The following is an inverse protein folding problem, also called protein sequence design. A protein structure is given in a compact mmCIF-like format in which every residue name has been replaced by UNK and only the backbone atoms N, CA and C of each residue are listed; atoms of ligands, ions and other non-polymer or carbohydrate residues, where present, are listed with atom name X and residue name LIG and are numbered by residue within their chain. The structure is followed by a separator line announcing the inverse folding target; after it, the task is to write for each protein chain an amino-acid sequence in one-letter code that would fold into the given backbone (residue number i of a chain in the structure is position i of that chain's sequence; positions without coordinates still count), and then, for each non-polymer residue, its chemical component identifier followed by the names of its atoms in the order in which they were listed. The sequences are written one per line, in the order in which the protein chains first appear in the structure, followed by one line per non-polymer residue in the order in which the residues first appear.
data_IF_594313464178
#
_entry.id   IF_594313464178
#
_cell.length_a   1.000
_cell.length_b   1.000
_cell.length_c   1.000
_cell.angle_alpha   90.00
_cell.angle_beta   90.00
_cell.angle_gamma   90.00
#
_symmetry.space_group_name_H-M   'P 1'
#
loop_
_entity.id
_entity.type
_entity.pdbx_description
1 polymer ?
#
# COMPACT_ATOMS: atom_id res chain seq x y z
N UNK A 1 -34.88 11.99 -44.50
CA UNK A 1 -35.52 12.61 -43.54
C UNK A 1 -35.57 12.04 -42.21
N UNK A 2 -36.08 10.74 -42.33
CA UNK A 2 -36.33 10.08 -40.70
C UNK A 2 -34.77 9.38 -39.90
N UNK A 3 -33.57 9.21 -41.10
CA UNK A 3 -32.21 8.88 -40.32
C UNK A 3 -31.99 10.43 -39.65
N UNK A 4 -31.98 11.13 -40.63
CA UNK A 4 -31.19 12.23 -39.96
C UNK A 4 -32.07 12.82 -38.50
N UNK A 5 -32.74 12.80 -38.01
CA UNK A 5 -33.59 13.28 -36.76
C UNK A 5 -33.15 12.22 -35.92
N UNK A 6 -33.22 10.90 -35.81
CA UNK A 6 -32.32 9.86 -34.80
C UNK A 6 -30.85 9.97 -34.41
N UNK A 7 -30.23 10.39 -35.44
CA UNK A 7 -28.66 10.65 -34.90
C UNK A 7 -28.53 11.82 -34.15
N UNK A 8 -29.80 12.72 -34.53
CA UNK A 8 -29.30 13.95 -32.97
C UNK A 8 -29.93 13.77 -31.89
N UNK A 9 -30.92 13.16 -31.94
CA UNK A 9 -31.55 12.36 -30.17
C UNK A 9 -30.87 11.93 -29.50
N UNK A 10 -29.78 11.19 -30.19
CA UNK A 10 -28.79 10.17 -29.86
C UNK A 10 -27.64 11.32 -29.47
N UNK A 11 -27.35 11.84 -29.70
CA UNK A 11 -26.08 12.83 -29.46
C UNK A 11 -26.87 13.64 -28.69
N UNK A 12 -27.71 14.15 -28.26
CA UNK A 12 -27.92 14.82 -27.00
C UNK A 12 -28.33 13.93 -25.83
N UNK A 13 -28.95 12.78 -26.19
CA UNK A 13 -29.21 12.00 -24.81
C UNK A 13 -27.24 12.11 -24.34
N UNK A 14 -26.61 11.76 -25.38
CA UNK A 14 -25.61 11.62 -24.88
C UNK A 14 -24.70 12.44 -24.09
N UNK A 15 -25.14 13.66 -24.60
CA UNK A 15 -24.36 15.25 -23.78
C UNK A 15 -25.19 15.12 -22.56
N UNK A 16 -26.62 14.48 -22.30
CA UNK A 16 -27.28 14.97 -20.77
C UNK A 16 -26.66 14.03 -20.01
N UNK A 17 -26.17 12.96 -20.65
CA UNK A 17 -25.91 11.62 -19.12
C UNK A 17 -24.09 11.90 -19.44
N UNK A 18 -23.45 12.72 -19.70
CA UNK A 18 -21.78 12.95 -19.40
C UNK A 18 -21.80 14.01 -18.45
N UNK A 19 -23.32 15.09 -18.51
CA UNK A 19 -23.37 16.10 -17.89
C UNK A 19 -23.73 15.65 -16.30
N UNK A 20 -24.38 14.44 -16.55
CA UNK A 20 -25.07 13.72 -15.25
C UNK A 20 -24.05 13.35 -14.50
N UNK A 21 -23.16 12.70 -15.23
CA UNK A 21 -21.71 11.97 -14.78
C UNK A 21 -21.07 13.24 -14.20
N UNK A 22 -20.78 14.36 -14.77
CA UNK A 22 -19.84 15.16 -14.42
C UNK A 22 -20.11 16.02 -13.00
N UNK A 23 -21.85 16.04 -12.97
CA UNK A 23 -22.29 16.75 -11.74
C UNK A 23 -21.91 15.91 -10.48
N UNK A 24 -22.31 14.49 -10.61
CA UNK A 24 -22.05 13.34 -9.39
C UNK A 24 -21.09 13.07 -9.27
N UNK A 25 -20.17 12.93 -10.41
CA UNK A 25 -18.46 13.06 -9.71
C UNK A 25 -18.08 14.47 -8.71
N UNK A 26 -18.32 15.72 -9.03
CA UNK A 26 -18.32 17.01 -8.34
C UNK A 26 -18.94 17.28 -6.69
N UNK A 27 -20.15 16.40 -7.08
CA UNK A 27 -20.77 16.01 -5.72
C UNK A 27 -20.17 14.91 -4.63
N UNK A 28 -19.19 14.41 -5.48
CA UNK A 28 -18.46 13.21 -4.35
C UNK A 28 -17.14 14.03 -4.17
N UNK A 29 -16.73 14.42 -5.12
CA UNK A 29 -15.51 15.35 -4.40
C UNK A 29 -15.74 16.79 -3.69
N UNK A 30 -16.80 17.46 -3.54
CA UNK A 30 -17.43 18.02 -2.62
C UNK A 30 -17.42 17.71 -1.00
N UNK A 31 -18.02 16.48 -1.25
CA UNK A 31 -18.20 15.70 -0.05
C UNK A 31 -17.35 15.03 0.68
N UNK A 32 -16.62 14.25 0.07
CA UNK A 32 -15.28 14.14 0.28
C UNK A 32 -14.20 14.07 -0.21
N UNK A 33 -13.78 14.98 -0.88
CA UNK A 33 -12.26 15.55 -1.17
C UNK A 33 -11.58 15.24 -2.42
N UNK A 34 -11.11 16.11 -3.03
CA UNK A 34 -10.04 16.14 -3.87
C UNK A 34 -9.80 14.55 -4.67
N UNK A 35 -10.43 13.67 -5.06
CA UNK A 35 -9.76 12.37 -5.97
C UNK A 35 -10.63 11.43 -4.76
N UNK A 36 -11.43 11.60 -3.99
CA UNK A 36 -12.72 10.34 -3.96
C UNK A 36 -13.05 10.10 -5.03
N UNK A 37 -12.74 10.13 -6.09
CA UNK A 37 -13.59 9.59 -7.12
C UNK A 37 -12.60 10.41 -8.70
N UNK A 38 -12.31 9.31 -9.64
CA UNK A 38 -11.52 9.88 -10.51
C UNK A 38 -11.71 8.18 -11.72
N UNK A 39 -11.72 9.38 -13.16
CA UNK A 39 -11.62 8.05 -13.89
C UNK A 39 -10.26 6.92 -14.16
N UNK A 40 -10.80 5.78 -14.78
CA UNK A 40 -9.63 4.50 -14.37
C UNK A 40 -8.62 4.48 -15.77
N UNK A 41 -8.91 5.60 -16.61
CA UNK A 41 -8.30 5.58 -17.68
C UNK A 41 -6.74 5.80 -17.59
N UNK A 42 -5.77 4.85 -18.10
CA UNK A 42 -4.86 4.55 -19.26
C UNK A 42 -3.17 5.18 -18.42
N UNK A 43 -2.83 4.59 -18.18
CA UNK A 43 -0.68 5.02 -18.19
C UNK A 43 -0.47 6.04 -16.89
N UNK A 44 -1.05 5.97 -15.75
CA UNK A 44 -0.90 6.02 -14.84
C UNK A 44 -0.45 4.40 -14.52
N UNK A 45 0.28 3.97 -14.37
CA UNK A 45 1.53 3.51 -13.12
C UNK A 45 1.78 4.44 -12.90
N UNK A 46 0.73 4.84 -11.05
CA UNK A 46 1.68 5.40 -10.51
C UNK A 46 2.62 5.17 -9.61
N UNK A 47 4.00 5.89 -9.81
CA UNK A 47 5.33 5.14 -9.15
C UNK A 47 4.66 5.08 -8.00
N UNK A 48 4.76 3.42 -8.21
CA UNK A 48 4.43 3.01 -5.99
C UNK A 48 5.65 2.93 -5.61
N UNK A 49 6.25 3.90 -4.50
CA UNK A 49 6.82 4.38 -3.53
C UNK A 49 7.18 2.64 -3.49
N UNK A 50 8.26 2.07 -3.52
CA UNK A 50 8.19 0.83 -2.10
C UNK A 50 10.01 0.73 -1.93
N UNK A 51 9.73 0.15 -0.80
CA UNK A 51 10.84 -0.11 0.21
C UNK A 51 11.09 -1.83 -0.73
N UNK A 52 12.58 -1.82 -0.37
CA UNK A 52 13.58 -2.69 -1.07
C UNK A 52 13.17 -4.04 -0.01
N UNK A 53 12.84 -5.50 -0.86
CA UNK A 53 13.15 -6.71 0.37
C UNK A 53 14.36 -6.79 0.79
N UNK A 54 15.57 -6.30 0.19
CA UNK A 54 16.90 -6.64 0.59
C UNK A 54 17.29 -7.78 0.09
N UNK A 55 16.62 -8.10 -0.90
CA UNK A 55 16.70 -9.43 -2.10
C UNK A 55 16.46 -8.63 -3.50
N UNK A 56 17.27 -8.43 -3.97
CA UNK A 56 17.47 -8.38 -5.72
C UNK A 56 16.81 -9.06 -6.43
N UNK A 57 16.54 -10.32 -6.42
CA UNK A 57 15.78 -11.46 -6.78
C UNK A 57 14.00 -11.30 -6.51
N UNK A 58 13.60 -11.17 -5.09
CA UNK A 58 12.34 -10.61 -4.86
C UNK A 58 12.16 -9.54 -5.52
N UNK A 59 13.01 -7.95 -5.24
CA UNK A 59 12.44 -6.96 -5.82
C UNK A 59 11.85 -7.00 -7.31
N UNK A 60 12.93 -7.59 -8.19
CA UNK A 60 12.78 -7.94 -9.56
C UNK A 60 11.51 -8.94 -9.72
N UNK A 61 10.99 -9.88 -8.93
CA UNK A 61 9.96 -11.08 -8.93
C UNK A 61 8.30 -9.59 -8.72
N UNK A 62 8.28 -8.75 -7.43
CA UNK A 62 7.66 -7.87 -7.25
C UNK A 62 7.15 -7.16 -8.39
N UNK A 63 8.13 -6.70 -9.39
CA UNK A 63 7.67 -5.94 -10.41
C UNK A 63 8.43 -4.15 -10.35
N UNK A 64 7.84 -3.77 -8.89
CA UNK A 64 7.74 -2.70 -8.63
C UNK A 64 9.14 -2.45 -7.71
N UNK A 65 10.34 -3.55 -7.55
CA UNK A 65 11.11 -2.64 -6.62
C UNK A 65 11.26 -3.18 -5.22
N UNK A 66 10.12 -4.11 -4.87
CA UNK A 66 10.00 -3.86 -3.10
C UNK A 66 8.54 -4.16 -2.72
N UNK A 67 8.60 -4.11 -1.22
CA UNK A 67 6.84 -3.78 -0.81
C UNK A 67 6.69 -2.75 -1.13
N UNK A 68 5.31 -2.48 -1.75
CA UNK A 68 4.79 -0.88 -2.15
C UNK A 68 4.25 -0.22 -0.70
N UNK A 69 4.54 0.69 -0.53
CA UNK A 69 4.51 1.61 0.67
C UNK A 69 2.72 1.87 0.61
N UNK A 70 2.29 1.88 1.91
CA UNK A 70 0.51 2.33 2.31
C UNK A 70 -0.32 1.44 1.77
N UNK A 71 0.23 -0.06 1.85
CA UNK A 71 -0.32 -1.02 1.34
C UNK A 71 0.15 -2.70 2.57
N UNK A 72 -1.00 -3.40 2.43
CA UNK A 72 -0.77 -4.68 3.39
C UNK A 72 -0.41 -5.72 2.91
N UNK A 73 1.17 -6.08 3.45
CA UNK A 73 1.81 -7.15 2.68
C UNK A 73 1.69 -8.44 4.00
N UNK A 74 1.29 -10.00 3.08
CA UNK A 74 1.38 -11.00 4.07
C UNK A 74 2.70 -11.69 3.67
N UNK A 75 3.61 -12.15 4.10
CA UNK A 75 4.53 -13.39 4.46
C UNK A 75 4.27 -14.28 4.62
N UNK A 76 3.99 -15.56 4.29
CA UNK A 76 3.60 -16.92 4.84
C UNK A 76 4.53 -17.59 4.40
N UNK A 77 4.19 -18.99 5.16
CA UNK A 77 5.21 -19.98 4.37
C UNK A 77 5.88 -21.31 6.21
N UNK A 78 6.13 -22.03 5.85
CA UNK A 78 6.62 -22.97 6.64
C UNK A 78 7.30 -22.91 7.84
N UNK A 79 7.64 -23.09 9.15
CA UNK A 79 8.59 -22.71 10.43
C UNK A 79 9.65 -22.75 9.88
N UNK A 80 10.82 -21.89 10.04
CA UNK A 80 12.34 -21.62 9.95
C UNK A 80 12.52 -21.40 8.93
N UNK A 81 11.18 -21.14 7.67
CA UNK A 81 11.26 -20.24 6.32
C UNK A 81 12.12 -19.57 5.92
N UNK A 82 12.54 -18.55 6.98
CA UNK A 82 13.14 -16.95 6.93
C UNK A 82 11.69 -15.56 6.94
N UNK A 83 10.29 -16.22 7.35
CA UNK A 83 9.35 -15.12 7.20
C UNK A 83 9.94 -14.14 7.94
N UNK A 84 10.41 -13.73 9.22
CA UNK A 84 10.57 -12.99 10.44
C UNK A 84 12.22 -12.22 9.62
N UNK A 85 13.10 -13.13 9.23
CA UNK A 85 14.35 -12.58 8.48
C UNK A 85 13.79 -11.72 7.58
N UNK A 86 12.91 -12.20 6.50
CA UNK A 86 12.51 -11.03 5.42
C UNK A 86 12.01 -10.16 6.16
N UNK A 87 10.94 -9.80 6.68
CA UNK A 87 10.41 -8.62 7.52
C UNK A 87 11.23 -7.97 8.44
N UNK A 88 12.34 -8.40 8.69
CA UNK A 88 13.58 -7.53 9.75
C UNK A 88 14.33 -7.02 8.46
N UNK A 89 14.79 -7.42 7.26
CA UNK A 89 15.40 -6.89 6.24
C UNK A 89 14.71 -5.68 5.90
N UNK A 90 13.07 -5.71 5.61
CA UNK A 90 12.65 -5.00 5.05
C UNK A 90 12.19 -3.80 6.11
N UNK A 91 12.91 -3.34 7.42
CA UNK A 91 12.91 -2.40 8.75
C UNK A 91 14.44 -2.55 7.96
N UNK A 92 15.52 -3.29 8.23
CA UNK A 92 16.59 -2.49 7.82
C UNK A 92 16.65 -1.52 6.56
N UNK A 93 16.18 -1.95 5.62
CA UNK A 93 15.91 -0.99 4.02
C UNK A 93 15.34 0.39 4.40
N UNK A 94 14.25 -0.13 4.87
CA UNK A 94 13.65 1.46 5.74
C UNK A 94 14.72 2.39 6.49
N UNK A 95 14.94 1.89 7.47
CA UNK A 95 16.15 2.66 8.63
C UNK A 95 17.21 2.97 7.78
N UNK A 96 17.88 2.25 6.98
CA UNK A 96 18.78 3.18 6.03
C UNK A 96 18.22 4.17 5.44
N UNK A 97 17.54 3.64 4.61
CA UNK A 97 16.74 5.29 4.27
C UNK A 97 16.05 5.97 5.12
N UNK A 98 16.17 6.39 6.02
CA UNK A 98 16.21 6.95 7.20
C UNK A 98 14.29 7.08 7.36
N UNK A 99 13.85 5.65 7.53
CA UNK A 99 12.34 6.04 7.59
C UNK A 99 12.30 5.44 9.78
N UNK A 100 11.42 5.33 10.08
CA UNK A 100 11.26 4.98 11.38
C UNK A 100 10.18 3.73 10.77
N UNK A 101 10.23 2.86 11.91
CA UNK A 101 9.75 1.48 11.87
C UNK A 101 9.71 1.05 13.33
N UNK A 102 8.35 -0.10 13.64
CA UNK A 102 7.76 -0.25 14.36
C UNK A 102 7.53 -1.96 14.40
N UNK A 103 7.77 -2.66 15.17
CA UNK A 103 7.95 -4.02 15.31
C UNK A 103 6.68 -4.70 16.44
N UNK A 104 5.56 -5.19 16.22
CA UNK A 104 5.05 -5.65 16.82
C UNK A 104 5.01 -7.46 17.09
N UNK A 105 6.22 -7.96 17.74
CA UNK A 105 6.80 -8.96 18.15
C UNK A 105 5.30 -10.36 19.52
N UNK A 106 4.44 -9.96 18.35
CA UNK A 106 3.02 -10.82 18.37
C UNK A 106 3.89 -12.77 19.44
N UNK A 107 5.18 -13.27 19.25
CA UNK A 107 5.19 -14.38 19.17
C UNK A 107 6.37 -14.56 20.59
N UNK A 108 6.83 -13.09 20.97
CA UNK A 108 7.61 -12.59 21.74
C UNK A 108 8.91 -13.76 21.52
N UNK A 109 9.75 -13.48 20.35
CA UNK A 109 11.03 -14.30 19.74
C UNK A 109 11.45 -13.61 19.26
N UNK A 110 11.47 -12.30 19.38
CA UNK A 110 12.04 -11.12 18.59
C UNK A 110 14.04 -11.23 19.40
N UNK A 111 15.26 -11.22 18.69
CA UNK A 111 16.44 -11.25 18.84
C UNK A 111 17.00 -9.85 18.61
N UNK A 112 17.26 -9.04 19.72
CA UNK A 112 18.15 -7.90 19.32
C UNK A 112 19.15 -8.31 19.11
N UNK A 113 20.29 -9.35 18.88
CA UNK A 113 21.08 -9.26 18.35
C UNK A 113 21.34 -9.79 16.93
N UNK A 114 20.54 -10.65 16.81
CA UNK A 114 20.22 -11.15 15.08
C UNK A 114 19.61 -10.08 14.91
N UNK A 115 18.50 -9.21 14.81
CA UNK A 115 18.48 -8.01 14.21
C UNK A 115 19.70 -6.81 13.85
N UNK A 116 20.53 -6.93 15.27
CA UNK A 116 21.46 -5.85 14.58
C UNK A 116 22.64 -6.57 13.64
N UNK A 117 22.51 -7.60 13.60
CA UNK A 117 23.36 -8.59 12.36
C UNK A 117 22.61 -8.12 11.10
N UNK A 118 21.15 -8.07 10.74
CA UNK A 118 20.57 -7.61 9.55
C UNK A 118 21.06 -5.93 9.30
N UNK A 119 21.36 -5.79 10.36
CA UNK A 119 21.45 -3.59 10.27
C UNK A 119 20.67 -2.94 10.58
N UNK A 120 19.75 -3.41 11.21
CA UNK A 120 18.46 -2.56 12.06
C UNK A 120 19.33 -2.22 13.19
N UNK A 121 19.10 -0.59 13.74
CA UNK A 121 19.27 0.46 14.43
C UNK A 121 18.29 -0.30 15.29
N UNK A 122 18.49 -0.82 16.34
CA UNK A 122 17.67 -1.45 17.61
C UNK A 122 17.20 0.00 18.39
N UNK A 123 18.35 1.23 18.59
CA UNK A 123 17.70 2.16 19.26
C UNK A 123 16.80 3.01 18.37
N UNK A 124 16.91 2.78 17.12
CA UNK A 124 15.73 3.39 16.57
C UNK A 124 14.28 2.44 16.10
N UNK A 125 14.61 1.23 16.66
CA UNK A 125 13.19 0.68 16.38
C UNK A 125 12.26 0.71 17.59
N UNK A 126 11.20 0.92 17.20
CA UNK A 126 9.83 0.81 17.95
C UNK A 126 9.75 -0.63 18.18
N UNK A 127 9.47 -1.29 19.31
CA UNK A 127 8.96 -2.35 19.75
C UNK A 127 7.82 -2.46 20.88
N UNK A 128 7.15 -3.48 19.94
CA UNK A 128 5.59 -3.54 21.50
C UNK A 128 5.14 -5.43 21.22
N UNK A 129 5.36 -5.84 22.40
CA UNK A 129 4.81 -7.34 23.07
C UNK A 129 3.97 -7.50 23.77
N UNK A 130 2.53 -7.21 22.93
CA UNK A 130 0.97 -7.70 23.05
C UNK A 130 1.01 -9.06 23.70
N UNK A 131 -0.14 -8.54 24.85
CA UNK A 131 -0.88 -9.53 25.54
C UNK A 131 -1.57 -10.60 24.69
N UNK A 132 -2.43 -10.12 23.35
CA UNK A 132 -3.27 -10.39 23.01
C UNK A 132 -3.84 -9.53 21.30
N UNK A 133 -4.35 -10.76 20.28
CA UNK A 133 -4.47 -10.23 18.53
C UNK A 133 -4.91 -8.50 19.07
N UNK A 134 -6.18 -8.14 19.58
CA UNK A 134 -6.84 -7.07 19.33
C UNK A 134 -5.90 -5.68 19.92
N UNK A 135 -5.11 -6.02 21.00
CA UNK A 135 -4.10 -4.99 21.39
C UNK A 135 -2.91 -5.08 20.66
N UNK A 136 -2.61 -5.76 19.58
CA UNK A 136 -2.04 -6.13 18.80
C UNK A 136 -2.12 -5.13 17.28
N UNK A 137 -3.57 -5.40 16.92
CA UNK A 137 -3.91 -4.13 16.16
C UNK A 137 -4.44 -2.88 16.53
N UNK A 138 -4.63 -2.79 17.24
CA UNK A 138 -4.94 -1.56 18.19
C UNK A 138 -3.42 -0.45 18.01
N UNK A 139 -2.72 -1.42 18.49
CA UNK A 139 -1.23 -0.46 18.40
C UNK A 139 -0.92 -0.25 17.28
N UNK A 140 -1.29 -0.86 15.88
CA UNK A 140 -1.05 -0.49 14.62
C UNK A 140 -1.72 0.47 14.30
N UNK A 141 -3.26 0.59 14.85
CA UNK A 141 -3.92 2.10 14.41
C UNK A 141 -3.59 2.86 14.80
N UNK A 142 -2.65 3.05 15.85
CA UNK A 142 -2.34 4.56 16.64
C UNK A 142 -0.91 5.02 16.01
#
# INVERSE_FOLDING_TARGET
MAETKKTTDQLDESKDKLKAIESTISSIEKQFGKGSIMRLDGDTVKDVVSISTGSICIDSALGVGGFPRGRIIEIYGPEASGKTTLALHAIAETQENGGVTAFVDAEHAFDPSYAKGIGIKNEELLISQPDYGEQALEIVDQ
#
